data_IF_875371642003
#
_entry.id   IF_875371642003
#
_cell.length_a   1.000
_cell.length_b   1.000
_cell.length_c   1.000
_cell.angle_alpha   90.00
_cell.angle_beta   90.00
_cell.angle_gamma   90.00
#
_symmetry.space_group_name_H-M   'P 1'
#
loop_
_entity.id
_entity.type
_entity.pdbx_description
1 polymer ?
#
# COMPACT_ATOMS: atom_id res chain seq x y z
N UNK A 1 5.48 1.49 -15.82
CA UNK A 1 4.94 0.73 -14.27
C UNK A 1 3.76 0.86 -14.29
N UNK A 2 2.63 0.25 -13.76
CA UNK A 2 1.57 0.46 -12.92
C UNK A 2 1.31 1.41 -12.27
N UNK A 3 0.31 2.33 -11.97
CA UNK A 3 0.37 3.68 -11.55
C UNK A 3 -0.61 3.35 -10.22
N UNK A 4 -0.17 3.54 -8.87
CA UNK A 4 -0.98 3.35 -7.78
C UNK A 4 -1.99 4.66 -8.06
N UNK A 5 -2.88 4.40 -7.86
CA UNK A 5 -4.14 5.98 -7.60
C UNK A 5 -4.40 6.26 -6.16
N UNK A 6 -4.70 8.00 -6.02
CA UNK A 6 -4.48 8.28 -4.76
C UNK A 6 -5.98 7.66 -4.15
N UNK A 7 -6.63 6.84 -4.75
CA UNK A 7 -7.81 6.19 -3.97
C UNK A 7 -7.28 4.89 -3.38
N UNK A 8 -6.51 4.12 -4.30
CA UNK A 8 -6.20 2.48 -3.65
C UNK A 8 -4.83 3.16 -2.43
N UNK A 9 -4.40 4.41 -2.61
CA UNK A 9 -3.01 4.83 -1.52
C UNK A 9 -4.28 5.42 -0.10
N UNK A 10 -5.72 5.73 -0.69
CA UNK A 10 -6.52 6.18 0.50
C UNK A 10 -6.92 4.72 1.23
N UNK A 11 -7.72 3.70 0.16
CA UNK A 11 -7.92 2.35 0.71
C UNK A 11 -6.70 1.72 1.73
N UNK A 12 -5.63 1.81 1.10
CA UNK A 12 -4.08 0.36 1.73
C UNK A 12 -4.41 1.80 3.16
N UNK A 13 -4.30 3.22 2.95
CA UNK A 13 -4.15 3.53 4.56
C UNK A 13 -5.48 3.39 5.45
N UNK A 14 -6.40 2.84 5.03
CA UNK A 14 -7.68 2.57 5.80
C UNK A 14 -7.47 0.83 6.31
N UNK A 15 -6.52 0.03 5.30
CA UNK A 15 -6.55 -1.50 5.52
C UNK A 15 -5.69 -1.09 6.57
N UNK A 16 -4.78 -0.46 6.72
CA UNK A 16 -3.81 -0.12 7.83
C UNK A 16 -4.08 0.46 9.27
N UNK A 17 -4.96 1.03 9.15
CA UNK A 17 -5.57 1.53 10.79
C UNK A 17 -6.40 0.41 11.09
N UNK A 18 -7.15 -0.30 9.79
CA UNK A 18 -8.73 -0.89 10.17
C UNK A 18 -7.49 -2.22 11.09
N UNK A 19 -6.81 -2.49 10.77
CA UNK A 19 -5.70 -3.74 10.95
C UNK A 19 -4.68 -3.74 12.12
N UNK A 20 -5.01 -1.95 12.61
CA UNK A 20 -3.89 -1.52 13.44
C UNK A 20 -1.99 -1.78 13.09
N UNK A 21 -1.84 -1.80 11.96
CA UNK A 21 -0.67 -2.16 11.39
C UNK A 21 -0.06 -1.63 11.45
N UNK A 22 1.36 -1.32 11.80
CA UNK A 22 2.83 -0.86 12.01
C UNK A 22 3.21 -0.34 10.41
N UNK A 23 4.28 0.46 10.15
CA UNK A 23 4.59 0.87 9.03
C UNK A 23 5.49 -0.48 8.23
N UNK A 24 5.81 -1.55 9.78
CA UNK A 24 6.73 -2.40 9.11
C UNK A 24 5.62 -3.73 8.85
N UNK A 25 4.56 -3.89 9.62
CA UNK A 25 4.00 -5.06 9.52
C UNK A 25 3.61 -4.80 7.93
N UNK A 26 3.11 -3.57 7.58
CA UNK A 26 2.56 -2.98 6.15
C UNK A 26 3.97 -3.27 4.91
N UNK A 27 4.53 -3.18 5.53
CA UNK A 27 5.98 -3.12 4.61
C UNK A 27 6.59 -5.10 4.29
N UNK A 28 6.43 -5.55 5.44
CA UNK A 28 6.05 -7.34 5.33
C UNK A 28 5.14 -7.78 4.51
N UNK A 29 3.63 -7.29 4.51
CA UNK A 29 2.62 -8.15 3.79
C UNK A 29 2.82 -7.18 2.61
N UNK A 30 3.47 -5.62 2.19
CA UNK A 30 3.76 -5.38 0.80
C UNK A 30 4.67 -5.84 0.38
N UNK A 31 6.33 -6.91 0.75
CA UNK A 31 7.12 -7.47 0.39
C UNK A 31 8.28 -6.32 0.01
N UNK A 32 7.85 -4.98 0.46
CA UNK A 32 8.84 -3.47 0.28
C UNK A 32 9.54 -3.64 1.36
N UNK A 33 10.36 -2.32 1.45
CA UNK A 33 10.63 -1.74 2.97
C UNK A 33 10.20 -0.85 3.64
N UNK A 34 10.02 -0.53 4.67
CA UNK A 34 9.52 0.25 5.73
C UNK A 34 9.19 1.58 5.25
N UNK A 35 10.23 2.20 4.48
CA UNK A 35 10.40 3.55 3.78
C UNK A 35 9.64 3.66 2.27
N UNK A 36 9.56 2.54 1.94
CA UNK A 36 8.66 2.12 0.80
C UNK A 36 6.77 2.61 1.08
N UNK A 37 6.77 1.62 2.18
CA UNK A 37 5.39 1.53 2.76
C UNK A 37 4.81 2.48 3.21
N UNK A 38 5.60 3.30 3.55
CA UNK A 38 5.73 5.10 4.31
C UNK A 38 5.25 5.79 3.32
N UNK A 39 5.82 5.61 1.91
CA UNK A 39 5.97 6.59 0.77
C UNK A 39 4.30 5.69 0.02
N UNK A 40 4.04 4.71 0.24
CA UNK A 40 2.91 4.08 -0.42
C UNK A 40 1.19 4.66 0.64
N UNK A 41 1.87 4.92 1.87
CA UNK A 41 0.57 5.48 2.41
C UNK A 41 0.55 6.79 3.30
N UNK A 42 1.92 7.45 2.59
CA UNK A 42 1.65 8.74 2.76
C UNK A 42 1.18 10.13 2.32
N UNK A 43 1.87 9.51 1.17
CA UNK A 43 1.34 10.26 -0.19
C UNK A 43 0.12 10.71 -1.07
N UNK A 44 -0.99 11.46 -0.83
CA UNK A 44 -1.80 11.47 -2.49
C UNK A 44 -1.52 11.38 -3.69
N UNK A 45 -0.63 11.80 -3.99
CA UNK A 45 -0.29 12.17 -5.25
C UNK A 45 0.25 10.55 -6.14
N UNK A 46 -0.24 10.36 -6.99
CA UNK A 46 -0.24 8.74 -7.96
C UNK A 46 1.29 8.16 -8.08
N UNK A 47 1.25 7.43 -8.03
CA UNK A 47 2.91 6.73 -7.91
C UNK A 47 3.07 5.42 -8.29
N UNK A 48 4.10 5.42 -9.22
CA UNK A 48 4.27 4.46 -10.48
C UNK A 48 5.03 3.29 -9.33
N UNK A 49 4.56 2.20 -9.36
CA UNK A 49 5.46 1.29 -8.74
C UNK A 49 5.65 0.36 -9.61
N UNK A 50 6.16 -1.29 -9.08
CA UNK A 50 6.42 -2.48 -9.92
C UNK A 50 5.38 -3.13 -9.57
N UNK A 51 4.69 -4.15 -10.43
CA UNK A 51 3.89 -4.98 -11.14
C UNK A 51 3.81 -5.63 -9.73
N UNK A 52 5.18 -6.37 -9.27
CA UNK A 52 4.84 -7.03 -7.87
C UNK A 52 4.23 -6.18 -6.73
N UNK A 53 4.66 -4.78 -6.45
CA UNK A 53 4.03 -4.14 -5.40
C UNK A 53 2.73 -3.60 -5.48
N UNK A 54 2.15 -3.47 -6.97
CA UNK A 54 0.93 -2.89 -7.17
C UNK A 54 0.08 -4.18 -6.83
N UNK A 55 0.33 -5.60 -7.25
CA UNK A 55 -0.30 -6.46 -7.01
C UNK A 55 -0.87 -6.85 -5.57
N UNK A 56 0.59 -6.66 -4.75
CA UNK A 56 0.39 -7.21 -3.15
C UNK A 56 -0.27 -5.94 -2.93
N UNK A 57 -0.64 -4.60 -3.17
CA UNK A 57 -1.64 -3.35 -2.85
C UNK A 57 -3.21 -3.83 -2.94
N UNK A 58 -3.73 -4.17 -4.38
CA UNK A 58 -4.38 -4.70 -4.86
C UNK A 58 -4.98 -5.61 -4.10
N UNK A 59 -4.65 -6.95 -3.63
CA UNK A 59 -5.18 -7.97 -3.36
C UNK A 59 -5.18 -7.25 -1.10
N UNK A 60 -4.25 -6.69 -1.25
CA UNK A 60 -4.49 -6.35 0.51
C UNK A 60 -5.49 -5.15 0.46
N UNK A 61 -6.13 -4.60 -0.25
CA UNK A 61 -7.28 -4.01 -0.33
C UNK A 61 -8.72 -4.99 -0.13
N UNK A 62 -8.49 -5.55 -1.67
CA UNK A 62 -9.42 -6.96 -1.69
C UNK A 62 -9.75 -7.41 -0.98
N UNK A 63 -8.51 -7.91 -0.01
CA UNK A 63 -8.95 -9.18 0.89
C UNK A 63 -9.75 -8.37 2.29
N UNK A 64 -10.22 -6.98 1.86
CA UNK A 64 -10.48 -6.28 3.50
C UNK A 64 -11.66 -5.71 2.77
N UNK A 65 -12.23 -5.99 1.83
CA UNK A 65 -13.72 -5.03 0.96
C UNK A 65 -14.48 -5.97 0.22
#
# INVERSE_FOLDING_TARGET
MPLLTPEMKKALRRVQADKLMTKKDLAKVLGVTEKTAQSLTRDNEPQEVKNKVFNAVVSVIAENY
#
